data_IF_035976556048
#
_entry.id   IF_035976556048
#
_cell.length_a   1.000
_cell.length_b   1.000
_cell.length_c   1.000
_cell.angle_alpha   90.00
_cell.angle_beta   90.00
_cell.angle_gamma   90.00
#
_symmetry.space_group_name_H-M   'P 1'
#
loop_
_entity.id
_entity.type
_entity.pdbx_description
1 polymer ?
#
# COMPACT_ATOMS: atom_id res chain seq x y z
N UNK A 1 9.74 14.81 -3.36
CA UNK A 1 8.67 13.35 -3.25
C UNK A 1 8.28 12.68 -4.17
N UNK A 2 7.76 11.38 -4.24
CA UNK A 2 7.61 10.31 -5.45
C UNK A 2 6.87 9.50 -5.24
N UNK A 3 6.18 8.62 -5.65
CA UNK A 3 5.05 7.69 -5.20
C UNK A 3 6.09 6.31 -4.59
N UNK A 4 7.18 5.87 -5.35
CA UNK A 4 8.21 5.22 -4.57
C UNK A 4 8.66 5.74 -3.02
N UNK A 5 8.93 6.74 -2.83
CA UNK A 5 9.14 7.33 -1.12
C UNK A 5 8.07 6.75 -0.48
N UNK A 6 6.87 7.27 -0.99
CA UNK A 6 5.12 6.97 0.04
C UNK A 6 5.01 5.21 -0.06
N UNK A 7 5.84 4.30 -0.90
CA UNK A 7 5.58 2.96 -0.76
C UNK A 7 6.80 2.68 0.01
N UNK A 8 8.03 3.37 0.54
CA UNK A 8 9.06 2.84 1.61
C UNK A 8 8.51 3.41 2.90
N UNK A 9 7.38 4.44 2.96
CA UNK A 9 7.02 4.47 4.47
C UNK A 9 6.27 3.55 4.64
N UNK A 10 5.15 3.33 3.83
CA UNK A 10 3.99 1.96 3.25
C UNK A 10 4.78 0.69 4.60
N UNK A 11 6.09 0.16 3.41
CA UNK A 11 6.27 -0.75 3.88
C UNK A 11 7.33 -0.72 5.17
N UNK A 12 7.78 0.47 5.86
CA UNK A 12 8.80 0.48 7.01
C UNK A 12 7.37 0.23 8.15
N UNK A 13 6.09 0.82 7.51
CA UNK A 13 5.18 0.80 8.59
C UNK A 13 5.22 -0.76 8.51
N UNK A 14 5.00 -1.46 7.88
CA UNK A 14 4.24 -2.70 7.77
C UNK A 14 5.19 -3.70 8.72
N UNK A 15 6.41 -3.53 8.39
CA UNK A 15 7.74 -4.47 8.91
C UNK A 15 7.95 -4.20 9.87
N UNK A 16 8.07 -2.58 10.59
CA UNK A 16 8.42 -1.96 12.03
C UNK A 16 9.73 -2.40 11.89
N UNK A 17 10.59 -2.33 10.88
CA UNK A 17 12.09 -2.60 10.91
C UNK A 17 12.62 -2.05 9.61
N UNK A 18 13.54 -1.18 9.45
CA UNK A 18 13.97 -0.84 8.27
C UNK A 18 14.87 -1.71 7.18
N UNK A 19 15.63 -2.73 7.60
CA UNK A 19 15.97 -4.03 6.79
C UNK A 19 15.24 -4.36 6.44
N UNK A 20 14.49 -5.46 6.67
CA UNK A 20 13.31 -5.79 6.62
C UNK A 20 12.16 -5.15 5.37
N UNK A 21 11.96 -4.04 5.43
CA UNK A 21 11.33 -3.29 4.87
C UNK A 21 12.09 -3.06 3.31
N UNK A 22 13.63 -2.34 3.64
CA UNK A 22 14.40 -2.15 2.15
C UNK A 22 14.77 -2.99 1.23
N UNK A 23 14.68 -4.86 1.95
CA UNK A 23 14.68 -6.31 1.78
C UNK A 23 13.46 -6.67 0.50
N UNK A 24 12.47 -5.94 1.14
CA UNK A 24 11.11 -6.10 0.64
C UNK A 24 10.75 -5.33 -0.47
N UNK A 25 11.39 -3.91 -0.38
CA UNK A 25 11.44 -3.13 -1.25
C UNK A 25 12.71 -3.28 -2.61
N UNK A 26 13.60 -4.24 -2.82
CA UNK A 26 14.53 -4.61 -3.15
C UNK A 26 15.26 -3.63 -3.02
N UNK A 27 15.82 -2.88 -2.18
CA UNK A 27 16.87 -1.78 -1.96
C UNK A 27 17.45 -1.74 -0.96
N UNK A 28 18.89 -1.06 -0.71
CA UNK A 28 19.61 -1.23 0.24
C UNK A 28 18.86 -0.52 1.39
N UNK A 29 19.62 -0.84 2.73
CA UNK A 29 18.75 -0.17 3.71
C UNK A 29 19.23 1.74 4.15
N UNK A 30 20.25 1.30 3.46
CA UNK A 30 21.25 3.45 3.50
C UNK A 30 19.79 4.08 2.71
N UNK A 31 19.62 3.69 1.17
CA UNK A 31 18.87 4.14 0.22
C UNK A 31 17.09 4.57 0.82
N UNK A 32 16.93 3.50 1.59
CA UNK A 32 15.52 3.50 2.18
C UNK A 32 15.22 4.57 2.94
N UNK A 33 16.52 4.37 4.12
CA UNK A 33 16.44 5.31 4.93
C UNK A 33 16.72 6.77 4.98
N UNK A 34 17.66 7.28 3.93
CA UNK A 34 17.95 8.19 3.20
C UNK A 34 16.57 8.67 2.41
N UNK A 35 15.93 8.06 1.49
CA UNK A 35 14.94 8.40 0.76
C UNK A 35 13.27 8.94 2.16
N UNK A 36 13.42 8.55 3.12
CA UNK A 36 12.57 8.43 4.47
C UNK A 36 12.66 9.87 4.77
N UNK A 37 14.01 9.83 4.96
CA UNK A 37 14.53 11.02 5.67
C UNK A 37 13.99 12.18 5.18
N UNK A 38 14.52 12.04 3.44
CA UNK A 38 13.95 13.50 2.59
C UNK A 38 13.10 13.78 2.57
N UNK A 39 12.33 12.62 2.50
CA UNK A 39 10.74 12.91 2.61
C UNK A 39 10.46 13.81 3.68
N UNK A 40 10.83 13.09 5.13
CA UNK A 40 10.31 13.85 6.25
C UNK A 40 10.97 15.18 6.58
N UNK A 41 12.10 15.32 5.41
CA UNK A 41 12.31 17.00 5.83
C UNK A 41 11.47 17.51 4.56
N UNK A 42 11.26 17.36 3.96
CA UNK A 42 10.40 18.09 2.74
C UNK A 42 9.09 18.27 3.28
N UNK A 43 8.38 17.74 3.94
CA UNK A 43 7.24 17.82 4.56
C UNK A 43 7.14 18.24 6.12
N UNK A 44 8.25 18.60 6.49
CA UNK A 44 8.86 19.16 7.63
C UNK A 44 8.30 18.28 8.98
N UNK A 45 8.40 17.29 8.96
CA UNK A 45 7.50 16.26 9.75
C UNK A 45 8.28 14.99 9.94
N UNK A 46 8.47 14.36 10.93
CA UNK A 46 8.50 12.97 11.62
C UNK A 46 8.12 12.53 11.20
N UNK A 47 7.98 11.07 10.44
CA UNK A 47 6.86 10.24 10.34
C UNK A 47 7.57 9.02 11.57
N UNK A 48 9.19 8.27 11.72
CA UNK A 48 8.89 7.28 12.48
C UNK A 48 9.43 7.83 13.67
N UNK A 49 9.68 7.11 15.11
CA UNK A 49 10.29 7.11 16.17
C UNK A 49 10.97 5.83 16.26
N UNK A 50 12.42 6.03 16.17
CA UNK A 50 13.92 5.13 15.92
C UNK A 50 13.82 4.68 17.41
N UNK A 51 13.53 5.34 18.33
CA UNK A 51 14.08 5.18 19.91
C UNK A 51 14.50 3.96 20.62
N UNK A 52 13.12 2.89 20.04
CA UNK A 52 12.77 2.02 20.66
C UNK A 52 13.54 0.62 19.60
N UNK A 53 13.51 -0.56 20.26
CA UNK A 53 14.24 -1.78 19.25
C UNK A 53 13.65 -1.70 18.06
N UNK A 54 12.18 -1.27 17.63
CA UNK A 54 11.37 -1.57 17.06
C UNK A 54 11.16 0.38 16.35
N UNK A 55 10.56 0.18 15.11
CA UNK A 55 10.40 1.19 14.87
C UNK A 55 8.81 1.29 14.56
N UNK A 56 8.46 2.67 15.56
CA UNK A 56 6.73 3.01 15.54
C UNK A 56 7.00 4.15 14.66
N UNK A 57 5.71 4.60 14.56
CA UNK A 57 5.02 5.53 13.51
C UNK A 57 4.86 6.81 14.65
N UNK A 58 5.23 8.07 14.35
CA UNK A 58 4.73 9.17 15.15
C UNK A 58 3.02 9.52 14.99
N UNK A 59 2.67 10.25 15.98
CA UNK A 59 1.36 10.39 15.91
C UNK A 59 1.09 11.22 14.56
N UNK A 60 2.01 11.92 14.08
CA UNK A 60 1.79 12.77 13.26
C UNK A 60 1.71 11.52 11.25
N UNK A 61 2.74 10.87 11.67
CA UNK A 61 3.35 10.04 11.18
C UNK A 61 2.10 8.51 10.69
N UNK A 62 1.06 8.22 11.88
CA UNK A 62 -0.18 7.69 11.67
C UNK A 62 -1.13 8.36 10.78
N UNK A 63 -1.19 9.52 10.74
CA UNK A 63 -2.06 10.78 9.84
C UNK A 63 -1.66 10.57 8.13
N UNK A 64 -0.87 10.51 8.29
CA UNK A 64 0.25 10.95 7.11
C UNK A 64 -0.04 9.48 6.70
N UNK A 65 0.60 8.17 7.44
CA UNK A 65 -0.01 6.90 6.35
C UNK A 65 -1.16 6.73 6.22
N UNK A 66 -2.22 6.97 6.81
CA UNK A 66 -3.15 6.79 6.18
C UNK A 66 -3.43 7.43 5.14
N UNK A 67 -3.25 8.85 4.84
CA UNK A 67 -3.34 9.40 3.27
C UNK A 67 -2.23 9.16 2.26
N UNK A 68 -1.03 8.35 2.71
CA UNK A 68 -0.30 7.49 1.83
C UNK A 68 -0.99 6.54 1.44
N UNK A 69 -1.52 5.93 1.95
CA UNK A 69 -2.66 4.77 1.61
C UNK A 69 -3.51 5.30 0.19
N UNK A 70 -3.72 5.89 0.42
CA UNK A 70 -5.04 6.55 -0.40
C UNK A 70 -4.57 7.08 -1.58
N UNK A 71 -3.64 7.81 -1.66
CA UNK A 71 -2.61 7.95 -2.53
C UNK A 71 -2.29 7.06 -3.35
N UNK A 72 -1.72 6.05 -2.75
CA UNK A 72 -1.17 4.90 -3.28
C UNK A 72 -2.32 4.08 -3.91
N UNK A 73 -3.77 3.80 -3.42
CA UNK A 73 -4.90 3.08 -3.59
C UNK A 73 -5.51 3.60 -5.44
N UNK A 74 -5.56 5.27 -5.16
CA UNK A 74 -5.91 6.16 -6.68
C UNK A 74 -5.21 6.01 -7.56
N UNK A 75 -3.87 6.11 -7.01
CA UNK A 75 -2.62 5.62 -8.29
C UNK A 75 -2.85 4.60 -9.00
N UNK A 76 -3.10 3.44 -8.47
CA UNK A 76 -3.61 1.88 -8.71
C UNK A 76 -5.10 2.16 -9.33
N UNK A 77 -6.12 2.55 -9.07
CA UNK A 77 -7.57 2.79 -10.14
C UNK A 77 -7.32 3.47 -11.13
N UNK A 78 -5.97 4.97 -10.68
CA UNK A 78 -5.50 5.66 -12.20
C UNK A 78 -5.11 4.60 -13.57
N UNK A 79 -4.12 3.76 -12.97
CA UNK A 79 -3.38 2.93 -14.08
C UNK A 79 -4.84 1.94 -14.36
N UNK A 80 -5.48 1.52 -13.80
CA UNK A 80 -6.75 0.74 -14.22
C UNK A 80 -7.15 1.08 -14.99
N UNK A 81 -7.93 2.13 -15.06
CA UNK A 81 -8.99 2.64 -15.72
C UNK A 81 -7.64 3.11 -17.05
N UNK A 82 -6.82 3.62 -16.88
CA UNK A 82 -5.93 4.02 -18.32
C UNK A 82 -5.75 2.64 -19.19
N UNK A 83 -5.66 1.44 -18.23
CA UNK A 83 -5.48 0.00 -18.86
C UNK A 83 -7.00 -0.12 -19.41
N UNK A 84 -8.31 0.27 -18.97
CA UNK A 84 -9.78 0.03 -19.59
C UNK A 84 -9.85 0.36 -20.80
N UNK A 85 -8.82 1.34 -21.41
CA UNK A 85 -9.34 1.87 -22.33
C UNK A 85 -9.17 0.80 -23.70
N UNK A 86 -8.91 -0.63 -23.72
CA UNK A 86 -8.80 -1.68 -24.97
C UNK A 86 -9.78 -2.75 -24.48
N UNK A 87 -9.86 -3.25 -23.39
CA UNK A 87 -10.71 -4.43 -23.03
C UNK A 87 -11.55 -4.11 -21.82
N UNK A 88 -13.30 -4.40 -21.96
CA UNK A 88 -14.25 -4.12 -20.65
C UNK A 88 -13.69 -4.93 -19.80
N UNK A 89 -13.23 -4.04 -18.33
CA UNK A 89 -13.23 -4.37 -17.24
C UNK A 89 -12.25 -5.47 -16.38
N UNK A 90 -11.09 -4.61 -16.51
CA UNK A 90 -10.03 -5.29 -15.72
C UNK A 90 -9.28 -4.29 -14.83
N UNK A 91 -9.34 -5.32 -13.57
CA UNK A 91 -8.98 -4.55 -12.40
C UNK A 91 -9.04 -5.11 -11.21
N UNK A 92 -8.83 -5.05 -9.59
CA UNK A 92 -8.89 -5.44 -8.56
C UNK A 92 -10.04 -5.63 -7.93
N UNK A 93 -10.95 -6.59 -7.56
CA UNK A 93 -12.10 -6.76 -7.15
C UNK A 93 -11.99 -6.96 -5.37
N UNK A 94 -12.85 -6.60 -4.61
CA UNK A 94 -12.46 -6.95 -3.30
C UNK A 94 -13.81 -7.12 -2.94
N UNK A 95 -14.04 -8.27 -2.50
CA UNK A 95 -15.75 -8.67 -2.01
C UNK A 95 -15.61 -8.88 -0.31
N UNK A 96 -16.52 -8.42 0.14
CA UNK A 96 -16.35 -9.00 1.58
C UNK A 96 -17.65 -9.91 1.88
N UNK A 97 -17.28 -11.02 2.23
CA UNK A 97 -18.15 -11.91 2.43
C UNK A 97 -18.13 -12.57 3.63
N UNK A 98 -19.84 -12.97 4.83
CA UNK A 98 -19.92 -13.41 5.29
C UNK A 98 -19.06 -15.03 5.71
N UNK A 99 -18.38 -15.66 6.51
CA UNK A 99 -18.35 -17.17 6.21
C UNK A 99 -19.16 -17.99 6.31
N UNK A 100 -19.97 -17.74 6.91
CA UNK A 100 -21.86 -18.81 7.04
C UNK A 100 -22.33 -18.66 5.55
N UNK A 101 -22.33 -18.31 4.20
CA UNK A 101 -22.95 -18.16 3.36
C UNK A 101 -21.60 -17.97 2.04
N UNK A 102 -20.39 -17.95 2.51
CA UNK A 102 -19.76 -18.03 1.77
C UNK A 102 -19.40 -19.36 1.06
N UNK A 103 -19.44 -20.53 1.11
CA UNK A 103 -19.66 -22.00 0.62
C UNK A 103 -20.62 -21.80 -0.17
N UNK A 104 -21.85 -21.82 -0.24
CA UNK A 104 -23.18 -21.72 -0.96
C UNK A 104 -22.80 -20.51 -1.97
N UNK A 105 -22.74 -18.79 -2.15
CA UNK A 105 -22.41 -18.28 -2.46
C UNK A 105 -21.53 -18.04 -3.26
N UNK A 106 -20.30 -18.28 -3.23
CA UNK A 106 -19.24 -17.68 -3.81
C UNK A 106 -18.95 -19.03 -5.27
N UNK A 107 -19.16 -20.05 -5.53
CA UNK A 107 -18.91 -20.60 -6.53
C UNK A 107 -19.74 -20.48 -7.67
N UNK A 108 -21.22 -20.35 -7.15
CA UNK A 108 -22.36 -19.54 -8.36
C UNK A 108 -21.67 -18.11 -8.93
N UNK A 109 -21.14 -17.30 -7.95
CA UNK A 109 -21.39 -15.83 -8.32
C UNK A 109 -19.90 -15.78 -9.24
N UNK A 110 -18.63 -16.67 -8.76
CA UNK A 110 -17.37 -16.72 -9.52
C UNK A 110 -17.92 -17.43 -11.07
N UNK A 111 -18.63 -17.76 -11.31
CA UNK A 111 -18.81 -19.01 -12.20
C UNK A 111 -19.68 -17.91 -13.14
N UNK A 112 -20.33 -17.23 -12.74
CA UNK A 112 -21.64 -16.05 -13.22
C UNK A 112 -20.62 -15.20 -13.66
N UNK A 113 -19.40 -14.66 -13.43
CA UNK A 113 -18.65 -13.75 -13.56
C UNK A 113 -17.80 -14.14 -14.33
N UNK A 114 -17.10 -14.69 -14.12
CA UNK A 114 -16.57 -15.61 -15.68
C UNK A 114 -17.07 -15.94 -16.84
N UNK A 115 -18.11 -15.96 -17.05
CA UNK A 115 -19.20 -15.88 -18.12
C UNK A 115 -19.61 -14.47 -18.74
N UNK A 116 -19.62 -13.89 -17.85
CA UNK A 116 -20.00 -12.29 -18.21
C UNK A 116 -19.01 -11.34 -18.46
N UNK A 117 -17.28 -11.59 -18.27
CA UNK A 117 -16.17 -11.06 -17.82
C UNK A 117 -15.15 -11.81 -18.38
#
# INVERSE_FOLDING_TARGET
MNLKDLEYVKAVAHFKHFRKAADACFVSQPTLSGQIKKLEQELGVILFDRSTKHVTLTTQGERLLTQINLILEQTQILKELAATSNQPLQGKLSIGIIPTIAPYLLPTLLTSMKAAF
#
